data_IF_252118137216
#
_entry.id   IF_252118137216
#
_cell.length_a   1.000
_cell.length_b   1.000
_cell.length_c   1.000
_cell.angle_alpha   90.00
_cell.angle_beta   90.00
_cell.angle_gamma   90.00
#
_symmetry.space_group_name_H-M   'P 1'
#
loop_
_entity.id
_entity.type
_entity.pdbx_description
1 polymer ?
#
# COMPACT_ATOMS: atom_id res chain seq x y z
N UNK A 1 47.42 -1.59 -45.07
CA UNK A 1 46.87 -0.76 -44.60
C UNK A 1 45.73 -0.28 -43.89
N UNK A 2 44.78 -0.57 -45.31
CA UNK A 2 42.95 -0.24 -44.80
C UNK A 2 42.86 -1.97 -43.51
N UNK A 3 43.21 -3.17 -43.42
CA UNK A 3 42.61 -4.12 -43.26
C UNK A 3 43.30 -4.21 -41.88
N UNK A 4 44.24 -3.48 -41.60
CA UNK A 4 44.79 -3.72 -39.59
C UNK A 4 43.74 -2.61 -39.02
N UNK A 5 43.82 -1.26 -39.74
CA UNK A 5 42.41 -0.67 -39.24
C UNK A 5 41.38 -1.56 -38.86
N UNK A 6 40.92 -2.23 -40.01
CA UNK A 6 39.36 -2.79 -39.34
C UNK A 6 39.56 -3.54 -38.14
N UNK A 7 40.65 -4.79 -38.41
CA UNK A 7 40.89 -5.73 -37.27
C UNK A 7 41.26 -4.78 -35.79
N UNK A 8 41.97 -3.43 -35.68
CA UNK A 8 42.12 -2.85 -34.10
C UNK A 8 41.04 -2.19 -33.90
N UNK A 9 39.99 -1.31 -34.81
CA UNK A 9 38.88 -1.39 -34.48
C UNK A 9 37.36 -2.15 -34.30
N UNK A 10 37.89 -3.54 -34.51
CA UNK A 10 36.94 -4.31 -34.02
C UNK A 10 37.37 -4.99 -32.62
N UNK A 11 38.30 -5.20 -32.65
CA UNK A 11 39.05 -5.19 -31.30
C UNK A 11 39.40 -4.44 -30.24
N UNK A 12 38.65 -2.86 -30.63
CA UNK A 12 38.47 -2.05 -29.82
C UNK A 12 37.07 -1.81 -29.20
N UNK A 13 36.14 -2.21 -30.15
CA UNK A 13 34.59 -2.36 -30.28
C UNK A 13 34.75 -3.61 -29.21
N UNK A 14 35.08 -4.29 -29.69
CA UNK A 14 35.04 -5.31 -28.56
C UNK A 14 35.23 -5.07 -26.77
N UNK A 15 36.58 -4.84 -26.85
CA UNK A 15 36.79 -4.06 -25.48
C UNK A 15 35.91 -3.07 -24.77
N UNK A 16 35.68 -1.77 -25.05
CA UNK A 16 34.46 -1.06 -24.96
C UNK A 16 33.02 -1.92 -25.07
N UNK A 17 32.83 -2.59 -25.53
CA UNK A 17 31.31 -3.64 -25.24
C UNK A 17 31.61 -4.21 -23.95
N UNK A 18 33.03 -4.97 -23.77
CA UNK A 18 33.26 -5.82 -22.41
C UNK A 18 33.46 -5.03 -21.09
N UNK A 19 33.73 -3.49 -21.17
CA UNK A 19 34.08 -2.77 -20.25
C UNK A 19 32.56 -2.35 -20.17
N UNK A 20 31.88 -1.80 -21.18
CA UNK A 20 30.47 -1.53 -20.37
C UNK A 20 29.61 -2.80 -19.59
N UNK A 21 30.55 -4.07 -20.08
CA UNK A 21 29.26 -4.82 -19.96
C UNK A 21 29.75 -5.39 -18.39
N UNK A 22 30.64 -5.01 -17.88
CA UNK A 22 31.49 -5.31 -16.45
C UNK A 22 30.90 -4.11 -16.01
N UNK A 23 31.08 -2.63 -16.38
CA UNK A 23 29.98 -1.64 -15.79
C UNK A 23 29.26 -1.78 -14.86
N UNK A 24 28.09 -2.74 -16.19
CA UNK A 24 26.78 -3.28 -15.87
C UNK A 24 26.60 -4.40 -15.09
N UNK A 25 27.69 -5.54 -14.94
CA UNK A 25 27.29 -6.37 -13.77
C UNK A 25 28.05 -5.85 -12.83
N UNK A 26 28.94 -5.07 -12.48
CA UNK A 26 29.47 -4.22 -11.38
C UNK A 26 28.14 -3.47 -10.65
N UNK A 27 27.40 -2.84 -11.54
CA UNK A 27 25.98 -1.80 -11.08
C UNK A 27 25.23 -2.85 -10.44
N UNK A 28 25.32 -4.29 -11.02
CA UNK A 28 24.30 -5.16 -10.58
C UNK A 28 24.48 -5.70 -9.17
N UNK A 29 25.98 -6.08 -9.06
CA UNK A 29 26.34 -6.50 -7.69
C UNK A 29 26.11 -5.40 -6.45
N UNK A 30 26.44 -4.23 -6.85
CA UNK A 30 26.51 -3.05 -5.72
C UNK A 30 24.75 -2.89 -5.43
N UNK A 31 24.31 -3.64 -6.49
CA UNK A 31 22.52 -3.48 -6.02
C UNK A 31 21.70 -4.38 -5.38
N UNK A 32 23.07 -5.80 -5.73
CA UNK A 32 22.57 -7.13 -5.15
C UNK A 32 22.84 -7.15 -3.56
N UNK A 33 23.91 -6.40 -3.03
CA UNK A 33 24.55 -6.16 -1.69
C UNK A 33 24.86 -5.02 -0.77
N UNK A 34 23.27 -4.21 -1.17
CA UNK A 34 22.66 -3.40 0.08
C UNK A 34 22.15 -3.94 1.13
N UNK A 35 22.42 -4.40 1.83
CA UNK A 35 22.18 -5.28 3.06
C UNK A 35 20.64 -4.00 3.79
N UNK A 36 19.72 -4.63 3.63
CA UNK A 36 18.78 -4.32 4.24
C UNK A 36 18.63 -4.88 5.44
N UNK A 37 19.80 -3.84 6.46
CA UNK A 37 20.42 -4.43 7.63
C UNK A 37 20.79 -2.93 8.38
N UNK A 38 20.73 -2.74 9.39
CA UNK A 38 20.65 -1.79 10.44
C UNK A 38 20.79 -0.36 9.98
N UNK A 39 19.78 0.30 10.50
CA UNK A 39 19.17 2.10 10.43
C UNK A 39 18.42 2.33 10.86
N UNK A 40 17.26 1.66 11.29
CA UNK A 40 16.15 2.07 12.10
C UNK A 40 16.40 1.59 13.42
N UNK A 41 17.08 2.72 14.34
CA UNK A 41 17.44 2.69 15.42
C UNK A 41 15.99 2.76 16.34
N UNK A 42 15.51 2.04 17.04
CA UNK A 42 14.51 1.98 18.07
C UNK A 42 13.87 3.32 18.54
N UNK A 43 13.14 4.32 18.13
CA UNK A 43 12.33 5.07 18.43
C UNK A 43 11.36 4.02 19.12
N UNK A 44 11.31 3.50 20.24
CA UNK A 44 10.02 2.51 21.14
C UNK A 44 9.32 3.50 21.96
N UNK A 45 8.16 3.74 20.74
CA UNK A 45 6.98 4.45 21.66
C UNK A 45 6.34 2.81 22.82
N UNK A 46 6.51 3.42 24.01
CA UNK A 46 6.04 2.43 25.34
C UNK A 46 4.79 2.54 25.07
N UNK A 47 4.03 1.62 23.76
CA UNK A 47 3.08 1.22 23.55
C UNK A 47 2.71 -0.32 23.25
N UNK A 48 1.75 -0.86 23.13
CA UNK A 48 1.37 -2.31 22.61
C UNK A 48 1.59 -2.29 21.14
N UNK A 49 2.69 -2.83 20.89
CA UNK A 49 2.71 -3.62 19.42
C UNK A 49 1.69 -3.70 18.48
N UNK A 50 1.50 -2.90 17.44
CA UNK A 50 0.52 -2.60 16.79
C UNK A 50 -0.62 -4.05 16.05
N UNK A 51 -1.62 -3.57 15.87
CA UNK A 51 -2.76 -4.26 15.37
C UNK A 51 -2.85 -4.11 14.00
N UNK A 52 -2.95 -5.00 12.84
CA UNK A 52 -3.29 -4.46 11.79
C UNK A 52 -4.25 -5.31 10.98
N UNK A 53 -5.20 -5.12 10.79
CA UNK A 53 -6.68 -5.28 10.02
C UNK A 53 -6.45 -5.57 8.58
N UNK A 54 -6.44 -6.57 7.89
CA UNK A 54 -6.65 -6.54 6.25
C UNK A 54 -7.85 -7.67 5.73
N UNK A 55 -8.77 -6.62 4.91
CA UNK A 55 -10.05 -7.01 4.67
C UNK A 55 -9.69 -7.18 3.37
N UNK A 56 -9.80 -8.25 2.91
CA UNK A 56 -9.88 -8.85 1.00
C UNK A 56 -8.31 -9.75 1.03
N UNK A 57 -8.19 -10.10 2.08
CA UNK A 57 -6.74 -11.01 2.66
C UNK A 57 -6.52 -11.93 1.50
N UNK A 58 -7.62 -12.83 0.70
CA UNK A 58 -7.42 -13.96 0.07
C UNK A 58 -6.73 -13.16 -1.65
N UNK A 59 -6.80 -11.81 -1.31
CA UNK A 59 -6.96 -11.11 -2.89
C UNK A 59 -5.68 -10.98 -3.05
N UNK A 60 -5.34 -11.17 -4.64
CA UNK A 60 -3.85 -10.71 -5.23
C UNK A 60 -3.52 -9.72 -4.42
N UNK A 61 -3.60 -8.49 -4.02
CA UNK A 61 -2.63 -7.79 -3.14
C UNK A 61 -2.89 -7.78 -1.59
N UNK A 62 -4.02 -8.10 -0.95
CA UNK A 62 -4.56 -8.28 0.41
C UNK A 62 -3.62 -9.81 0.45
N UNK A 63 -3.20 -10.83 -0.05
CA UNK A 63 -2.10 -11.94 0.33
C UNK A 63 -0.88 -11.79 0.52
N UNK A 64 -0.82 -10.37 -0.22
CA UNK A 64 0.69 -10.20 -0.15
C UNK A 64 0.97 -9.07 1.20
N UNK A 65 -0.01 -8.05 1.55
CA UNK A 65 -0.03 -7.39 2.11
C UNK A 65 0.11 -8.42 4.00
N UNK A 66 -0.66 -9.22 3.83
CA UNK A 66 -0.71 -10.36 5.17
C UNK A 66 0.83 -11.08 5.20
N UNK A 67 1.24 -11.26 4.37
CA UNK A 67 2.40 -12.20 4.07
C UNK A 67 3.67 -10.96 4.21
N UNK A 68 3.46 -9.41 4.19
CA UNK A 68 4.87 -8.80 4.21
C UNK A 68 4.77 -8.30 6.06
N UNK A 69 3.57 -8.25 6.72
CA UNK A 69 2.79 -7.69 7.78
C UNK A 69 3.81 -9.25 9.05
N UNK A 70 3.64 -10.29 8.67
CA UNK A 70 3.83 -11.62 9.29
C UNK A 70 5.33 -11.57 9.15
N UNK A 71 6.00 -10.96 8.23
CA UNK A 71 7.19 -10.81 8.71
C UNK A 71 8.40 -10.25 9.16
N UNK A 72 7.07 -9.15 9.96
CA UNK A 72 7.89 -7.99 10.31
C UNK A 72 8.05 -8.08 11.94
N UNK A 73 8.88 -6.75 12.81
CA UNK A 73 9.28 -7.52 14.32
C UNK A 73 7.90 -7.79 14.89
N UNK A 74 7.99 -9.07 15.68
CA UNK A 74 6.80 -8.88 16.43
C UNK A 74 6.54 -8.03 17.75
N UNK A 75 7.88 -7.28 17.62
CA UNK A 75 7.41 -5.97 19.24
C UNK A 75 6.82 -4.42 18.25
N UNK A 76 7.07 -4.81 16.91
CA UNK A 76 6.67 -3.57 15.90
C UNK A 76 5.13 -3.94 15.80
N UNK A 77 4.72 -5.31 15.74
CA UNK A 77 3.47 -5.85 15.32
C UNK A 77 3.05 -7.26 16.02
N UNK A 78 1.59 -6.47 16.85
CA UNK A 78 0.96 -7.78 18.18
C UNK A 78 0.86 -8.85 17.01
N UNK A 79 -0.34 -8.40 16.09
CA UNK A 79 -1.28 -9.18 15.78
C UNK A 79 -1.64 -8.74 14.32
N UNK A 80 -1.99 -9.69 13.77
CA UNK A 80 -2.28 -9.44 11.91
C UNK A 80 -3.81 -9.78 12.28
N UNK A 81 -5.09 -9.51 11.91
CA UNK A 81 -6.71 -10.10 11.15
C UNK A 81 -6.35 -9.95 9.98
N UNK A 82 -6.56 -11.13 9.63
CA UNK A 82 -7.10 -11.16 7.98
C UNK A 82 -8.67 -11.48 7.62
N UNK A 83 -9.12 -10.86 7.31
CA UNK A 83 -10.39 -11.11 7.05
C UNK A 83 -10.94 -11.18 6.04
N UNK A 84 -11.40 -12.34 4.88
CA UNK A 84 -11.81 -12.66 4.04
C UNK A 84 -13.44 -13.49 3.80
N UNK A 85 -14.12 -14.06 2.55
CA UNK A 85 -15.29 -14.59 2.49
C UNK A 85 -14.68 -16.21 1.93
N UNK A 86 -13.39 -16.69 1.79
CA UNK A 86 -12.47 -18.30 1.47
C UNK A 86 -12.48 -18.71 2.31
N UNK A 87 -12.82 -19.96 2.66
CA UNK A 87 -12.50 -20.70 3.55
C UNK A 87 -11.35 -21.36 4.08
N UNK A 88 -10.61 -21.32 2.57
CA UNK A 88 -9.34 -21.79 2.69
C UNK A 88 -8.21 -20.85 3.03
N UNK A 89 -7.55 -21.32 4.21
CA UNK A 89 -6.56 -20.56 4.66
C UNK A 89 -5.63 -20.27 3.79
N UNK A 90 -5.03 -19.36 2.97
CA UNK A 90 -3.66 -19.12 2.16
C UNK A 90 -2.55 -18.85 2.88
N UNK A 91 -2.72 -18.78 4.52
CA UNK A 91 -1.22 -18.02 5.11
C UNK A 91 -1.10 -19.49 6.00
N UNK A 92 -0.58 -20.53 5.44
CA UNK A 92 -0.15 -21.64 6.08
C UNK A 92 1.75 -21.39 5.94
N UNK A 93 2.21 -20.77 6.28
CA UNK A 93 3.94 -20.29 6.26
C UNK A 93 4.07 -19.87 7.24
N UNK A 94 5.71 -19.93 7.87
CA UNK A 94 5.94 -19.25 9.26
C UNK A 94 5.97 -18.04 9.02
N UNK A 95 5.37 -17.51 10.38
CA UNK A 95 5.33 -15.74 10.83
C UNK A 95 6.13 -15.59 11.79
N UNK A 96 6.40 -14.37 11.84
CA UNK A 96 6.91 -13.43 12.76
C UNK A 96 6.14 -13.09 13.85
N UNK A 97 4.80 -12.32 13.16
CA UNK A 97 3.38 -12.05 13.55
C UNK A 97 2.40 -12.97 13.53
N UNK A 98 1.65 -13.35 14.53
CA UNK A 98 0.65 -14.37 14.85
C UNK A 98 -0.08 -13.59 13.95
N UNK A 99 -1.11 -14.45 13.04
CA UNK A 99 -2.40 -14.20 12.34
C UNK A 99 -3.19 -14.84 12.68
N UNK A 100 -4.62 -14.13 12.64
CA UNK A 100 -6.02 -14.64 12.73
C UNK A 100 -6.90 -14.58 11.87
N UNK A 101 -6.99 -15.69 11.25
CA UNK A 101 -7.81 -15.46 9.81
C UNK A 101 -9.45 -15.37 10.53
N UNK A 102 -10.43 -14.90 9.64
CA UNK A 102 -11.50 -14.93 9.89
C UNK A 102 -12.26 -14.88 8.47
N UNK A 103 -13.28 -15.82 8.67
CA UNK A 103 -13.87 -15.77 7.20
C UNK A 103 -15.27 -15.59 7.93
N UNK A 104 -16.04 -14.84 6.74
CA UNK A 104 -17.27 -14.41 7.23
C UNK A 104 -17.75 -15.44 5.63
N UNK A 105 -19.17 -15.75 5.43
CA UNK A 105 -20.11 -15.77 4.34
C UNK A 105 -20.45 -14.98 3.63
N UNK A 106 -20.38 -13.89 4.29
CA UNK A 106 -20.60 -12.57 3.44
C UNK A 106 -19.98 -11.42 4.37
N UNK A 107 -19.54 -10.37 3.79
CA UNK A 107 -19.08 -8.92 4.26
C UNK A 107 -19.96 -8.46 4.70
N UNK A 108 -21.46 -8.62 4.33
CA UNK A 108 -22.86 -7.98 4.90
C UNK A 108 -22.77 -7.77 6.71
N UNK A 109 -21.85 -8.93 7.30
CA UNK A 109 -22.14 -9.51 8.11
C UNK A 109 -20.69 -8.52 9.31
N UNK A 110 -20.21 -7.64 8.77
CA UNK A 110 -18.75 -7.57 8.99
C UNK A 110 -19.28 -6.76 10.63
N UNK A 111 -20.61 -6.49 11.04
CA UNK A 111 -20.62 -6.00 12.63
C UNK A 111 -21.18 -6.79 12.99
N UNK A 112 -21.12 -8.30 12.72
CA UNK A 112 -21.50 -9.14 13.28
C UNK A 112 -19.55 -9.60 13.96
N UNK A 113 -18.56 -9.17 13.80
CA UNK A 113 -17.35 -9.45 14.46
C UNK A 113 -16.80 -8.01 14.82
N UNK A 114 -17.86 -6.72 15.39
CA UNK A 114 -17.54 -5.56 15.39
C UNK A 114 -15.90 -5.74 16.57
N UNK A 115 -15.90 -6.56 17.59
CA UNK A 115 -14.85 -6.58 18.69
C UNK A 115 -13.62 -7.22 18.24
N UNK A 116 -13.46 -7.59 16.66
CA UNK A 116 -12.33 -7.30 16.14
C UNK A 116 -11.57 -6.44 15.62
N UNK A 117 -12.89 -5.36 15.61
CA UNK A 117 -12.25 -3.70 15.54
C UNK A 117 -11.52 -2.89 16.61
N UNK A 118 -11.86 -3.31 17.43
CA UNK A 118 -11.22 -3.09 18.98
C UNK A 118 -9.42 -2.63 18.63
N UNK A 119 -9.61 -1.44 18.84
CA UNK A 119 -7.56 -1.20 19.42
C UNK A 119 -6.74 -1.04 17.97
N UNK A 120 -7.44 -1.29 16.95
CA UNK A 120 -6.82 -1.37 15.63
C UNK A 120 -6.21 0.00 15.52
N UNK A 121 -5.19 -0.63 15.15
CA UNK A 121 -3.60 0.36 14.38
C UNK A 121 -3.73 0.80 13.16
N UNK A 122 -3.77 -0.41 12.49
CA UNK A 122 -3.81 0.16 11.19
C UNK A 122 -4.42 -0.94 10.22
N UNK A 123 -5.22 -0.41 9.37
CA UNK A 123 -6.44 -1.42 8.91
C UNK A 123 -5.93 -0.93 7.19
N UNK A 124 -6.02 -2.34 6.71
CA UNK A 124 -5.78 -2.16 4.92
C UNK A 124 -7.27 -3.14 4.36
N UNK A 125 -8.20 -2.27 3.26
CA UNK A 125 -8.86 -2.24 2.50
C UNK A 125 -8.52 -2.52 0.95
N UNK A 126 -8.36 -4.28 0.94
CA UNK A 126 -7.71 -4.76 -0.12
C UNK A 126 -9.00 -5.50 -0.84
N UNK A 127 -10.22 -4.81 -0.89
CA UNK A 127 -11.17 -5.41 -1.64
C UNK A 127 -11.42 -5.03 -3.11
N UNK A 128 -11.77 -5.66 -3.80
CA UNK A 128 -12.57 -5.22 -5.25
C UNK A 128 -12.22 -6.59 -6.21
N UNK A 129 -13.46 -6.33 -7.05
CA UNK A 129 -14.03 -7.62 -7.78
C UNK A 129 -13.46 -6.99 -9.39
N UNK A 130 -13.93 -7.53 -10.30
CA UNK A 130 -13.50 -7.33 -11.93
C UNK A 130 -15.36 -7.43 -12.04
N UNK A 131 -15.43 -6.23 -13.31
CA UNK A 131 -17.13 -6.54 -13.80
C UNK A 131 -17.46 -7.29 -14.23
N UNK A 132 -16.91 -8.29 -15.00
CA UNK A 132 -16.89 -9.59 -15.64
C UNK A 132 -16.68 -10.93 -14.51
N UNK A 133 -15.94 -10.78 -13.74
CA UNK A 133 -16.53 -12.04 -12.03
C UNK A 133 -17.66 -11.61 -12.03
N UNK A 134 -17.91 -10.55 -11.78
CA UNK A 134 -19.74 -10.61 -11.36
C UNK A 134 -21.04 -10.34 -12.35
N UNK A 135 -20.19 -11.01 -13.28
CA UNK A 135 -21.40 -10.94 -14.35
C UNK A 135 -21.70 -9.76 -15.11
N UNK A 136 -21.22 -9.26 -15.00
CA UNK A 136 -21.08 -7.85 -15.65
C UNK A 136 -22.45 -6.93 -14.82
N UNK A 137 -22.74 -7.67 -13.79
CA UNK A 137 -23.74 -6.76 -12.93
C UNK A 137 -23.22 -5.84 -12.23
N UNK A 138 -23.52 -4.42 -12.48
CA UNK A 138 -23.29 -3.22 -12.14
C UNK A 138 -23.75 -3.22 -10.31
N UNK A 139 -24.90 -3.98 -9.82
CA UNK A 139 -25.16 -3.78 -8.42
C UNK A 139 -24.38 -4.96 -7.66
N UNK A 140 -23.72 -5.72 -8.34
CA UNK A 140 -23.14 -6.70 -7.30
C UNK A 140 -21.56 -6.02 -7.37
N UNK A 141 -21.37 -5.29 -8.96
CA UNK A 141 -20.02 -4.66 -8.65
C UNK A 141 -20.24 -3.64 -7.78
N UNK A 142 -20.52 -2.48 -7.28
CA UNK A 142 -21.00 -1.54 -6.76
C UNK A 142 -21.22 -2.26 -5.52
N UNK A 143 -21.71 -3.07 -5.13
CA UNK A 143 -21.66 -3.82 -3.83
C UNK A 143 -20.51 -4.30 -3.44
N UNK A 144 -19.97 -4.78 -4.29
CA UNK A 144 -18.14 -5.62 -3.77
C UNK A 144 -17.24 -4.08 -3.78
N UNK A 145 -17.39 -3.38 -4.56
CA UNK A 145 -16.48 -2.25 -4.70
C UNK A 145 -16.58 -1.11 -4.28
N UNK A 146 -17.68 -0.50 -3.66
CA UNK A 146 -18.22 0.30 -2.48
C UNK A 146 -18.77 0.05 -0.97
N UNK A 147 -19.65 -0.59 -1.12
CA UNK A 147 -20.78 -0.88 0.04
C UNK A 147 -19.57 -1.62 0.94
N UNK A 148 -18.74 -2.75 0.22
CA UNK A 148 -18.61 -3.36 1.25
C UNK A 148 -17.28 -2.71 1.80
N UNK A 149 -16.07 -2.14 1.24
CA UNK A 149 -15.14 -0.95 1.50
C UNK A 149 -15.45 -0.21 2.64
N UNK A 150 -17.00 0.53 2.09
CA UNK A 150 -17.52 1.68 2.70
C UNK A 150 -18.07 1.02 4.30
N UNK A 151 -18.20 -0.30 4.47
CA UNK A 151 -19.13 -0.61 5.86
C UNK A 151 -17.64 -1.01 6.66
N UNK A 152 -16.82 -1.29 5.91
CA UNK A 152 -15.52 -1.97 6.36
C UNK A 152 -14.80 -0.25 6.94
N UNK A 153 -14.59 0.62 6.34
CA UNK A 153 -14.22 1.93 6.63
C UNK A 153 -15.08 2.50 8.15
N UNK A 154 -16.47 2.48 7.55
CA UNK A 154 -17.35 3.06 9.21
C UNK A 154 -16.81 2.31 10.57
N UNK A 155 -16.64 0.91 10.48
CA UNK A 155 -16.42 0.14 11.60
C UNK A 155 -14.76 0.42 11.89
N UNK A 156 -13.69 0.75 11.13
CA UNK A 156 -12.32 1.32 11.22
C UNK A 156 -12.71 2.52 11.64
N UNK A 157 -12.99 3.49 11.17
CA UNK A 157 -13.03 4.97 11.86
C UNK A 157 -14.11 5.15 13.41
N UNK A 158 -14.80 4.14 13.32
CA UNK A 158 -15.75 3.68 14.86
C UNK A 158 -14.93 3.62 15.66
N UNK A 159 -14.11 2.62 15.13
CA UNK A 159 -12.97 1.88 16.02
C UNK A 159 -11.67 3.29 16.76
N UNK A 160 -11.48 3.83 15.67
CA UNK A 160 -10.10 4.92 15.83
C UNK A 160 -11.11 5.78 16.56
N UNK A 161 -12.18 6.17 16.65
CA UNK A 161 -12.65 7.07 17.36
C UNK A 161 -13.00 6.75 18.91
N UNK A 162 -13.26 5.39 18.97
CA UNK A 162 -13.17 4.67 19.95
C UNK A 162 -12.34 4.54 20.87
N UNK A 163 -10.53 4.62 20.17
CA UNK A 163 -9.46 4.37 21.08
C UNK A 163 -8.85 5.80 21.13
N UNK A 164 -9.41 6.76 20.83
CA UNK A 164 -9.38 8.39 20.88
C UNK A 164 -9.44 8.78 22.14
N UNK A 165 -10.68 8.07 23.12
CA UNK A 165 -11.24 7.97 24.03
C UNK A 165 -10.38 7.76 25.15
N UNK A 166 -9.34 6.49 24.72
CA UNK A 166 -8.07 6.04 25.91
C UNK A 166 -6.93 6.08 25.30
N UNK A 167 -6.26 6.32 26.17
CA UNK A 167 -4.65 6.51 25.82
C UNK A 167 -4.05 5.49 24.87
N UNK A 168 -4.47 4.87 23.91
CA UNK A 168 -3.43 4.29 22.85
C UNK A 168 -2.46 5.85 22.10
N UNK A 169 -1.17 5.64 22.57
CA UNK A 169 -0.18 6.43 21.57
C UNK A 169 -0.46 6.57 20.07
N UNK A 170 -0.80 5.14 19.93
CA UNK A 170 -0.22 4.21 18.67
C UNK A 170 -1.02 5.28 17.24
N UNK A 171 -0.17 5.37 16.02
CA UNK A 171 -0.29 6.32 15.15
C UNK A 171 -1.80 5.10 14.45
N UNK A 172 -2.84 5.57 13.98
CA UNK A 172 -3.96 5.20 13.19
C UNK A 172 -3.60 5.37 11.82
N UNK A 173 -3.96 4.55 11.15
CA UNK A 173 -3.79 4.54 9.19
C UNK A 173 -5.17 3.61 8.80
N UNK A 174 -5.19 4.40 8.20
CA UNK A 174 -6.32 3.18 6.90
C UNK A 174 -5.81 3.47 5.44
N UNK A 175 -5.64 2.34 4.73
CA UNK A 175 -5.11 2.43 3.44
C UNK A 175 -6.57 1.37 2.42
N UNK A 176 -6.86 2.28 1.30
CA UNK A 176 -7.48 2.13 0.42
C UNK A 176 -6.70 1.53 -0.74
N UNK A 177 -6.96 0.27 -1.26
CA UNK A 177 -7.21 0.17 -2.53
C UNK A 177 -7.80 0.55 -3.48
N UNK A 178 -7.34 0.95 -4.66
CA UNK A 178 -8.07 1.05 -5.48
C UNK A 178 -7.59 1.41 -7.02
N UNK A 179 -7.77 2.35 -7.66
CA UNK A 179 -7.34 2.06 -9.30
C UNK A 179 -6.61 3.53 -9.90
N UNK A 180 -5.67 3.55 -10.65
CA UNK A 180 -5.42 4.64 -11.82
C UNK A 180 -6.50 4.71 -12.44
N UNK A 181 -7.62 5.94 -12.62
CA UNK A 181 -7.89 6.49 -13.11
C UNK A 181 -9.66 6.33 -12.48
N UNK A 182 -9.21 6.12 -10.95
CA UNK A 182 -10.91 6.40 -10.09
C UNK A 182 -11.10 8.12 -10.16
N UNK A 183 -12.40 8.07 -10.28
CA UNK A 183 -12.75 9.61 -10.65
C UNK A 183 -14.64 9.37 -10.42
N UNK A 184 -15.15 9.56 -9.26
CA UNK A 184 -16.66 9.52 -9.13
C UNK A 184 -17.68 10.43 -10.41
N UNK A 185 -16.72 11.45 -11.26
CA UNK A 185 -17.39 12.08 -12.41
C UNK A 185 -17.14 11.51 -13.59
N UNK A 186 -16.52 10.36 -13.62
CA UNK A 186 -15.76 9.41 -14.93
C UNK A 186 -17.47 8.81 -15.65
N UNK A 187 -17.55 9.07 -16.48
CA UNK A 187 -18.51 8.36 -17.32
C UNK A 187 -18.53 7.00 -17.66
N UNK A 188 -17.20 6.11 -17.33
CA UNK A 188 -17.12 4.95 -16.91
C UNK A 188 -17.05 4.31 -15.78
N UNK A 189 -17.98 3.53 -15.72
CA UNK A 189 -19.02 3.00 -14.44
C UNK A 189 -17.68 1.96 -13.56
N UNK A 190 -16.94 1.75 -14.07
CA UNK A 190 -16.34 1.22 -13.04
C UNK A 190 -14.94 2.28 -12.64
N UNK A 191 -14.64 3.12 -13.09
CA UNK A 191 -13.91 4.33 -12.82
C UNK A 191 -14.57 5.10 -11.74
N UNK A 192 -15.78 5.48 -12.01
CA UNK A 192 -16.99 6.24 -11.31
C UNK A 192 -17.09 5.56 -9.93
N UNK A 193 -17.16 4.26 -9.51
CA UNK A 193 -17.47 3.63 -8.52
C UNK A 193 -16.67 3.45 -7.52
N UNK A 194 -14.91 3.34 -8.18
CA UNK A 194 -13.67 3.55 -7.67
C UNK A 194 -13.27 5.19 -7.12
N UNK A 195 -13.78 6.15 -7.65
CA UNK A 195 -13.88 7.28 -7.15
C UNK A 195 -14.95 8.09 -6.50
N UNK A 196 -16.34 7.01 -6.20
CA UNK A 196 -16.96 7.47 -5.46
C UNK A 196 -16.50 6.50 -3.72
N UNK A 197 -16.00 5.76 -3.94
CA UNK A 197 -15.73 5.37 -2.21
C UNK A 197 -14.55 5.53 -1.88
N UNK A 198 -13.48 6.47 -2.84
CA UNK A 198 -12.38 7.65 -2.75
C UNK A 198 -13.02 8.61 -1.86
N UNK A 199 -14.09 9.01 -2.30
CA UNK A 199 -14.79 9.96 -1.72
C UNK A 199 -15.67 10.25 -0.03
N UNK A 200 -16.08 8.61 -0.46
CA UNK A 200 -16.76 8.12 1.02
C UNK A 200 -16.24 8.10 2.09
N UNK A 201 -14.43 7.30 1.96
CA UNK A 201 -13.66 7.77 3.00
C UNK A 201 -12.85 8.30 3.01
N UNK A 202 -12.64 9.76 2.31
CA UNK A 202 -12.02 10.97 2.24
C UNK A 202 -13.16 11.84 3.74
N UNK A 203 -14.37 11.77 2.94
CA UNK A 203 -15.29 12.40 4.19
C UNK A 203 -15.09 12.06 5.52
N UNK A 204 -14.94 10.60 5.33
CA UNK A 204 -14.69 9.60 6.97
C UNK A 204 -13.76 10.52 7.74
N UNK A 205 -12.45 10.48 6.81
CA UNK A 205 -11.22 10.64 7.55
C UNK A 205 -11.52 12.61 8.13
N UNK A 206 -12.03 12.96 7.25
CA UNK A 206 -12.21 14.53 7.66
C UNK A 206 -13.68 14.69 8.41
N UNK A 207 -14.17 14.01 9.07
CA UNK A 207 -14.79 13.57 9.79
C UNK A 207 -14.52 13.46 11.42
N UNK A 208 -13.48 12.03 11.02
CA UNK A 208 -12.45 11.95 12.36
C UNK A 208 -11.77 13.12 12.71
N UNK A 209 -11.02 13.72 11.57
CA UNK A 209 -9.97 14.88 11.96
C UNK A 209 -11.06 16.41 12.88
N UNK A 210 -12.31 16.15 12.36
CA UNK A 210 -13.13 16.92 13.26
C UNK A 210 -13.78 16.87 14.46
N UNK A 211 -13.48 15.70 14.46
CA UNK A 211 -13.83 15.09 15.95
C UNK A 211 -12.73 14.86 17.10
N UNK A 212 -11.50 15.08 16.43
CA UNK A 212 -10.60 15.07 17.10
C UNK A 212 -9.82 16.14 17.22
N UNK A 213 -9.95 17.10 16.35
CA UNK A 213 -9.65 18.50 16.43
C UNK A 213 -9.63 19.10 18.27
N UNK A 214 -8.55 19.97 19.04
CA UNK A 214 -8.45 20.19 19.94
C UNK A 214 -8.24 19.15 21.34
N UNK A 215 -8.34 17.56 20.90
CA UNK A 215 -7.99 16.97 21.57
C UNK A 215 -6.55 16.49 21.20
N UNK A 216 -5.81 16.18 22.34
CA UNK A 216 -4.15 15.88 22.40
C UNK A 216 -3.89 15.06 21.42
N UNK A 217 -2.99 15.90 20.41
CA UNK A 217 -1.76 15.33 19.86
C UNK A 217 -1.51 13.99 19.07
N UNK A 218 -1.52 12.96 20.12
CA UNK A 218 -1.66 11.90 20.02
C UNK A 218 -2.15 11.06 19.20
N UNK A 219 -3.68 11.58 18.65
CA UNK A 219 -5.37 11.06 18.10
C UNK A 219 -5.06 11.42 17.07
N UNK A 220 -3.82 11.79 15.66
CA UNK A 220 -3.88 11.61 14.49
C UNK A 220 -4.15 10.45 13.79
N UNK A 221 -5.00 10.38 12.49
CA UNK A 221 -5.16 9.14 11.85
C UNK A 221 -4.69 10.01 10.56
N UNK A 222 -4.10 8.83 9.94
CA UNK A 222 -3.76 8.91 8.42
C UNK A 222 -4.90 8.03 7.17
N UNK A 223 -5.34 8.52 6.13
CA UNK A 223 -5.53 7.82 5.22
C UNK A 223 -4.84 8.05 4.12
N UNK A 224 -4.75 7.01 3.48
CA UNK A 224 -4.00 6.50 2.29
C UNK A 224 -4.54 5.73 1.37
N UNK A 225 -4.94 6.13 -0.17
CA UNK A 225 -5.47 5.59 -1.02
C UNK A 225 -4.71 5.40 -2.12
N UNK A 226 -4.65 4.08 -1.90
CA UNK A 226 -3.27 3.62 -2.99
C UNK A 226 -4.12 3.41 -4.69
N UNK A 227 -3.95 3.95 -5.41
CA UNK A 227 -4.18 4.10 -7.06
C UNK A 227 -2.89 2.87 -7.84
N UNK A 228 -2.56 1.40 -7.86
CA UNK A 228 -2.13 1.28 -8.66
C UNK A 228 -2.60 0.98 -10.25
N UNK A 229 -1.97 0.81 -10.94
CA UNK A 229 -2.02 0.41 -12.80
C UNK A 229 -2.65 -0.69 -12.22
N UNK A 230 -2.34 -1.44 -13.94
CA UNK A 230 -2.33 -3.07 -13.85
C UNK A 230 -1.72 -3.61 -13.20
N UNK A 231 -3.02 -4.10 -12.11
CA UNK A 231 -1.99 -5.68 -11.04
C UNK A 231 -1.97 -6.56 -12.10
N UNK A 232 -0.20 -7.12 -12.19
CA UNK A 232 -0.13 -8.56 -12.92
C UNK A 232 0.32 -9.58 -11.49
N UNK A 233 -0.56 -11.34 -11.60
CA UNK A 233 -0.34 -11.73 -11.10
C UNK A 233 -1.24 -13.09 -11.44
N UNK A 234 -0.69 -14.28 -10.94
CA UNK A 234 -1.83 -15.48 -11.45
C UNK A 234 -2.94 -15.27 -10.05
N UNK A 235 -3.94 -15.08 -10.38
CA UNK A 235 -5.14 -15.15 -9.91
C UNK A 235 -5.75 -16.83 -9.77
N UNK A 236 -5.56 -17.26 -8.72
CA UNK A 236 -6.60 -18.58 -9.04
C UNK A 236 -7.88 -18.33 -9.69
N UNK A 237 -8.14 -18.87 -10.64
CA UNK A 237 -9.31 -18.78 -11.54
C UNK A 237 -9.14 -17.97 -12.83
N UNK A 238 -8.15 -17.01 -13.10
CA UNK A 238 -7.82 -16.19 -14.19
C UNK A 238 -7.05 -16.60 -14.97
N UNK A 239 -6.72 -17.26 -15.32
CA UNK A 239 -5.83 -18.00 -16.28
C UNK A 239 -6.71 -17.71 -17.95
N UNK A 240 -7.46 -17.22 -18.15
CA UNK A 240 -8.05 -16.57 -19.00
C UNK A 240 -7.70 -14.66 -19.35
N UNK A 241 -7.38 -14.30 -18.39
CA UNK A 241 -7.42 -12.91 -18.15
C UNK A 241 -6.42 -12.26 -18.35
N UNK A 242 -5.05 -13.36 -17.52
CA UNK A 242 -3.69 -13.07 -18.10
C UNK A 242 -3.00 -13.43 -18.95
N UNK A 243 -4.03 -14.45 -19.98
CA UNK A 243 -3.50 -14.86 -21.60
C UNK A 243 -4.08 -13.67 -22.58
N UNK A 244 -4.92 -12.86 -22.06
CA UNK A 244 -5.37 -12.18 -22.92
C UNK A 244 -5.36 -10.60 -23.18
N UNK A 245 -4.61 -10.42 -22.07
CA UNK A 245 -4.08 -8.71 -21.53
C UNK A 245 -2.53 -8.97 -21.95
N UNK A 246 -1.64 -10.37 -21.63
CA UNK A 246 -0.41 -10.94 -22.23
C UNK A 246 0.12 -10.79 -23.71
N UNK A 247 -1.42 -11.12 -24.09
CA UNK A 247 -1.44 -11.98 -25.85
C UNK A 247 -1.68 -10.69 -25.94
N UNK A 248 -2.45 -9.09 -25.97
CA UNK A 248 -2.69 -7.92 -26.48
C UNK A 248 -1.07 -7.39 -26.21
N UNK A 249 -0.39 -7.29 -25.07
CA UNK A 249 0.69 -6.39 -25.10
C UNK A 249 2.33 -7.01 -25.43
N UNK A 250 2.16 -8.11 -25.86
CA UNK A 250 3.30 -8.73 -26.05
C UNK A 250 3.83 -8.49 -27.31
N UNK A 251 3.03 -8.41 -28.54
CA UNK A 251 3.41 -8.62 -29.67
C UNK A 251 3.84 -7.31 -30.93
N UNK A 252 4.04 -6.28 -30.13
CA UNK A 252 5.12 -5.38 -30.82
C UNK A 252 5.11 -3.78 -30.10
N UNK A 253 5.18 -3.45 -28.84
CA UNK A 253 5.07 -2.19 -28.13
C UNK A 253 5.18 -2.14 -26.91
N UNK A 254 6.01 -2.69 -26.09
CA UNK A 254 6.21 -3.20 -24.76
C UNK A 254 7.86 -1.70 -24.23
N UNK A 255 8.24 -1.44 -25.46
CA UNK A 255 9.31 -0.50 -25.61
C UNK A 255 8.90 0.53 -25.41
N UNK A 256 7.89 0.74 -26.17
CA UNK A 256 6.86 2.26 -26.54
C UNK A 256 6.19 2.59 -26.03
N UNK A 257 5.46 1.88 -25.13
CA UNK A 257 4.66 1.95 -23.79
C UNK A 257 4.88 3.01 -22.76
N UNK A 258 3.78 3.91 -22.08
CA UNK A 258 4.22 4.67 -21.12
C UNK A 258 3.92 3.52 -19.72
N UNK A 259 5.09 4.14 -18.95
CA UNK A 259 4.89 3.37 -17.58
C UNK A 259 3.82 3.12 -16.71
N UNK A 260 2.79 3.66 -17.00
CA UNK A 260 1.40 3.71 -16.56
C UNK A 260 0.88 2.33 -17.03
N UNK A 261 1.65 1.58 -17.99
CA UNK A 261 0.89 0.74 -18.59
C UNK A 261 1.40 -0.22 -18.22
N UNK A 262 2.65 -0.70 -17.87
CA UNK A 262 3.39 -1.81 -17.11
C UNK A 262 2.70 -2.08 -15.98
N UNK A 263 2.34 -3.63 -16.16
CA UNK A 263 1.27 -3.76 -14.77
C UNK A 263 2.38 -3.95 -13.21
N UNK A 264 2.14 -4.16 -12.32
CA UNK A 264 2.54 -3.70 -10.97
C UNK A 264 2.26 -5.17 -10.81
N UNK A 265 3.18 -6.09 -9.62
CA UNK A 265 2.61 -6.86 -8.72
C UNK A 265 2.57 -6.68 -7.70
N UNK A 266 1.10 -7.41 -7.06
CA UNK A 266 0.59 -7.54 -5.91
C UNK A 266 1.43 -7.04 -4.91
N UNK A 267 2.65 -7.87 -4.73
CA UNK A 267 3.65 -8.01 -3.62
C UNK A 267 4.54 -6.46 -3.73
N UNK A 268 4.75 -5.69 -4.86
CA UNK A 268 4.68 -4.25 -4.49
C UNK A 268 4.00 -3.20 -4.02
N UNK A 269 2.96 -3.61 -4.29
CA UNK A 269 1.72 -2.62 -3.57
C UNK A 269 2.29 -3.01 -2.10
N UNK A 270 1.88 -3.89 -1.86
CA UNK A 270 2.41 -4.38 -0.20
C UNK A 270 3.14 -3.72 0.44
N UNK A 271 4.70 -4.11 -0.25
CA UNK A 271 5.47 -3.42 0.49
C UNK A 271 5.26 -1.79 0.51
N UNK A 272 4.78 -1.29 -1.05
CA UNK A 272 4.91 0.08 -0.42
C UNK A 272 4.04 0.64 0.29
N UNK A 273 2.67 0.17 0.89
CA UNK A 273 1.78 0.42 1.58
C UNK A 273 2.47 0.03 3.01
N UNK A 274 3.29 -0.37 3.33
CA UNK A 274 3.82 -1.00 4.48
C UNK A 274 4.83 -0.09 4.96
N UNK A 275 6.14 0.28 3.73
CA UNK A 275 7.00 1.67 3.87
C UNK A 275 5.90 2.87 3.90
N UNK A 276 4.88 3.23 3.71
CA UNK A 276 4.50 4.40 3.69
C UNK A 276 4.14 4.44 4.97
N UNK A 277 3.50 3.18 5.64
CA UNK A 277 2.55 2.84 7.38
C UNK A 277 3.95 3.37 8.47
N UNK A 278 5.04 2.69 7.85
CA UNK A 278 6.26 3.02 8.58
C UNK A 278 7.15 4.52 8.39
N UNK A 279 7.25 5.29 7.64
CA UNK A 279 7.79 6.22 7.19
C UNK A 279 6.50 7.22 8.29
N UNK A 280 5.17 7.09 7.93
CA UNK A 280 4.32 7.95 8.73
C UNK A 280 4.36 8.11 9.89
N UNK A 281 4.43 6.94 10.63
CA UNK A 281 4.92 6.65 12.01
C UNK A 281 6.30 7.46 12.51
N UNK A 282 7.37 6.80 11.71
CA UNK A 282 8.35 8.28 12.00
C UNK A 282 8.14 9.38 11.76
N UNK A 283 7.85 9.65 10.56
CA UNK A 283 7.36 11.42 10.90
C UNK A 283 6.37 12.19 12.19
N UNK A 284 5.82 11.22 11.99
CA UNK A 284 4.91 11.38 13.60
C UNK A 284 5.81 11.73 14.54
N UNK A 285 6.82 10.95 14.64
CA UNK A 285 7.45 10.49 16.11
C UNK A 285 8.72 11.59 16.21
N UNK A 286 8.88 12.08 14.97
CA UNK A 286 10.20 13.29 14.56
C UNK A 286 9.43 14.90 14.65
N UNK A 287 8.31 15.02 14.88
CA UNK A 287 7.18 15.85 14.76
C UNK A 287 7.05 15.86 16.83
N UNK A 288 6.26 15.21 17.04
CA UNK A 288 7.06 14.96 18.16
C UNK A 288 7.86 15.48 19.26
N UNK A 289 9.53 15.02 18.95
CA UNK A 289 10.18 15.21 19.16
C UNK A 289 10.96 16.61 19.38
N UNK A 290 10.48 17.37 18.06
CA UNK A 290 11.00 18.99 17.76
C UNK A 290 10.12 19.70 18.55
N UNK A 291 8.60 19.20 19.04
CA UNK A 291 7.33 20.08 19.71
C UNK A 291 8.11 20.10 20.89
N UNK A 292 8.50 18.68 21.60
CA UNK A 292 8.79 18.71 22.87
C UNK A 292 10.67 19.56 23.05
N UNK A 293 11.07 19.86 22.34
CA UNK A 293 12.42 20.45 22.10
C UNK A 293 11.98 22.32 21.56
N UNK A 294 10.99 22.74 21.05
CA UNK A 294 11.13 24.18 20.44
C UNK A 294 9.27 24.80 20.35
N UNK A 295 9.64 25.81 21.26
CA UNK A 295 8.53 26.21 20.98
C UNK A 295 8.75 27.72 20.30
N UNK A 296 7.67 27.01 18.94
CA UNK A 296 7.37 28.04 17.97
C UNK A 296 8.41 27.85 16.69
N UNK A 297 7.84 28.04 15.09
CA UNK A 297 7.98 28.35 13.61
C UNK A 297 7.20 27.94 12.90
N UNK A 298 7.03 28.63 11.53
CA UNK A 298 6.30 28.47 10.64
C UNK A 298 7.01 28.86 9.10
N UNK A 299 6.31 28.04 8.18
CA UNK A 299 6.88 28.50 6.49
C UNK A 299 6.43 27.29 5.59
N UNK A 300 5.30 26.86 5.85
CA UNK A 300 5.15 25.52 5.08
C UNK A 300 5.60 24.31 4.92
N UNK A 301 5.82 23.73 6.40
CA UNK A 301 6.84 22.75 7.39
C UNK A 301 5.97 21.42 6.52
N UNK A 302 6.87 20.29 6.85
CA UNK A 302 6.74 19.26 6.71
C UNK A 302 5.09 18.80 7.20
N UNK A 303 5.06 19.63 8.53
CA UNK A 303 3.50 19.51 8.98
C UNK A 303 2.85 20.09 8.34
N UNK A 304 2.47 20.85 7.51
CA UNK A 304 1.75 21.42 6.48
C UNK A 304 1.31 20.14 5.44
N UNK A 305 2.50 19.04 5.25
CA UNK A 305 2.44 17.53 4.17
C UNK A 305 1.29 16.45 5.39
N UNK A 306 1.39 16.85 6.72
CA UNK A 306 1.49 16.04 7.41
C UNK A 306 0.03 16.41 8.16
N UNK A 307 -0.46 17.72 7.69
CA UNK A 307 -2.46 18.44 8.32
C UNK A 307 -2.55 17.58 7.00
N UNK A 308 -2.59 17.25 5.96
CA UNK A 308 -3.60 16.93 5.09
C UNK A 308 -4.37 15.74 5.14
N UNK A 309 -4.09 14.82 6.27
CA UNK A 309 -4.11 13.58 6.64
C UNK A 309 -4.96 12.32 5.97
N UNK A 310 -4.94 12.95 4.75
CA UNK A 310 -5.49 11.78 3.02
C UNK A 310 -4.45 12.00 1.98
N UNK A 311 -3.63 10.98 1.71
CA UNK A 311 -2.92 10.92 0.48
C UNK A 311 -3.33 10.09 -0.83
N UNK A 312 -3.40 10.57 -1.56
CA UNK A 312 -3.72 9.38 -2.64
C UNK A 312 -2.13 9.20 -3.62
N UNK A 313 -1.83 8.32 -3.78
CA UNK A 313 -0.65 7.66 -4.05
C UNK A 313 -1.05 7.04 -5.38
N UNK A 314 -0.38 7.56 -6.48
CA UNK A 314 -0.19 7.33 -7.56
C UNK A 314 0.17 5.53 -8.53
N UNK A 315 0.79 5.60 -9.84
CA UNK A 315 0.86 4.36 -10.08
C UNK A 315 2.12 4.05 -9.81
N UNK A 316 2.51 3.65 -8.51
CA UNK A 316 3.37 3.66 -7.58
C UNK A 316 4.30 2.26 -7.40
N UNK A 317 5.16 2.14 -8.05
CA UNK A 317 5.92 0.89 -7.67
C UNK A 317 6.79 1.36 -6.74
N UNK A 318 7.94 0.58 -5.69
CA UNK A 318 8.28 1.17 -4.36
C UNK A 318 9.33 2.13 -4.81
N UNK A 319 9.66 2.87 -5.70
CA UNK A 319 11.01 3.67 -6.42
C UNK A 319 10.41 4.66 -5.92
N UNK A 320 8.91 4.94 -6.34
CA UNK A 320 8.04 6.22 -6.86
C UNK A 320 7.79 6.81 -5.04
N UNK A 321 7.46 5.94 -4.63
CA UNK A 321 7.13 5.56 -3.27
C UNK A 321 8.47 6.01 -1.82
N UNK A 322 9.54 5.64 -2.67
CA UNK A 322 11.07 5.84 -2.10
C UNK A 322 11.49 7.17 -2.30
N UNK A 323 11.20 8.03 -4.04
CA UNK A 323 11.58 9.20 -4.35
C UNK A 323 10.85 9.87 -3.55
N UNK A 324 9.12 9.94 -3.43
CA UNK A 324 8.00 10.72 -2.79
C UNK A 324 8.84 11.06 -1.28
N UNK A 325 9.09 10.19 -0.32
CA UNK A 325 9.07 10.18 1.13
C UNK A 325 10.91 10.02 1.38
N UNK A 326 11.73 10.06 0.45
CA UNK A 326 13.14 10.58 0.70
C UNK A 326 13.53 11.73 1.88
N UNK A 327 13.83 11.45 3.12
CA UNK A 327 13.79 12.53 3.77
C UNK A 327 15.27 13.16 3.68
N UNK A 328 16.57 13.11 2.48
CA UNK A 328 17.41 14.02 2.49
C UNK A 328 17.54 14.32 1.06
N UNK A 329 16.28 14.92 0.30
CA UNK A 329 16.17 15.61 -0.27
C UNK A 329 15.67 17.29 0.53
N UNK A 330 16.75 18.23 0.44
CA UNK A 330 16.48 19.35 0.63
C UNK A 330 16.61 20.15 -0.21
#
# INVERSE_FOLDING_TARGET
MRTQYLILFSILSLFLALFFYQQVQESKKTTSSLDFKQGMSSATTSGRGLKAIVVGSTGLVGKNVVRVLSQQNPQEYAKIVAISRRKDNPFNYETSVPIEHITLDSLDNLDQISDVFNEVDEAYCCLGTTIKRVGNDKQKFRHVDFDYPDSFANLVYKSFTNAAQNTSENLKQFFLVTSTGADSSSMFFYNQVKGDIEKSVAQKQLDYQQFTQGKSLNQSSYCHIIKPGLLIGERENDERFGEKVAQNLNNLLSWALPRSVSGIKGEEVAKAMLQIAATTRQQKLDLLKERDSHSSVGGVDQATRFTNRIFAHGNANLKDYSDEYDLTRK
#
